data_IF_590412779704
#
_entry.id   IF_590412779704
#
_cell.length_a   1.000
_cell.length_b   1.000
_cell.length_c   1.000
_cell.angle_alpha   90.00
_cell.angle_beta   90.00
_cell.angle_gamma   90.00
#
_symmetry.space_group_name_H-M   'P 1'
#
loop_
_entity.id
_entity.type
_entity.pdbx_description
1 polymer ?
#
# COMPACT_ATOMS: atom_id res chain seq x y z
N UNK A 1 11.66 1.17 -7.85
CA UNK A 1 10.13 0.80 -7.41
C UNK A 1 9.35 0.14 -7.61
N UNK A 2 8.38 -0.49 -7.00
CA UNK A 2 7.49 -1.34 -6.98
C UNK A 2 6.50 -0.97 -7.07
N UNK A 3 5.38 -2.04 -8.08
CA UNK A 3 3.91 -1.87 -8.28
C UNK A 3 2.98 -2.71 -8.06
N UNK A 4 1.86 -2.54 -6.82
CA UNK A 4 0.78 -3.11 -6.69
C UNK A 4 0.01 -2.95 -7.95
N UNK A 5 -0.39 -4.27 -8.27
CA UNK A 5 -1.12 -4.33 -9.33
C UNK A 5 -2.79 -5.37 -8.66
N UNK A 6 -3.77 -4.46 -9.02
CA UNK A 6 -5.23 -4.81 -8.43
C UNK A 6 -5.49 -4.72 -9.77
N UNK A 7 -6.27 -5.84 -10.20
CA UNK A 7 -7.51 -5.31 -10.95
C UNK A 7 -6.67 -4.94 -12.34
N UNK A 8 -7.46 -3.93 -13.00
CA UNK A 8 -6.56 -3.03 -14.22
C UNK A 8 -5.49 -1.91 -13.34
N UNK A 9 -5.51 -1.84 -12.60
CA UNK A 9 -4.92 -0.46 -11.60
C UNK A 9 -3.26 -1.23 -11.24
N UNK A 10 -2.77 -0.36 -11.48
CA UNK A 10 -1.42 -0.14 -11.36
C UNK A 10 -0.81 0.65 -10.22
N UNK A 11 -0.24 0.83 -9.13
CA UNK A 11 -0.20 1.72 -8.38
C UNK A 11 1.43 1.88 -7.88
N UNK A 12 2.33 2.49 -8.22
CA UNK A 12 3.71 2.66 -7.94
C UNK A 12 4.16 3.27 -6.63
N UNK A 13 4.82 1.98 -5.66
CA UNK A 13 5.48 2.39 -4.62
C UNK A 13 6.85 2.20 -4.45
N UNK A 14 7.54 3.02 -3.09
CA UNK A 14 8.39 2.33 -2.87
C UNK A 14 9.04 0.92 -2.72
N UNK A 15 9.91 -0.12 -3.02
CA UNK A 15 9.74 -1.22 -2.48
C UNK A 15 9.58 -1.42 -1.14
N UNK A 16 10.59 -0.70 -0.80
CA UNK A 16 10.66 -0.90 1.28
C UNK A 16 8.79 -0.84 1.58
N UNK A 17 8.73 0.28 1.43
CA UNK A 17 7.30 0.40 1.94
C UNK A 17 6.16 -0.60 0.84
N UNK A 18 6.52 -1.06 -0.24
CA UNK A 18 5.01 -2.39 -0.43
C UNK A 18 5.89 -3.47 -0.19
N UNK A 19 6.96 -3.88 0.77
CA UNK A 19 7.12 -5.19 1.40
C UNK A 19 6.30 -5.19 2.68
N UNK A 20 5.98 -3.83 3.04
CA UNK A 20 5.58 -3.65 4.39
C UNK A 20 3.62 -4.24 4.13
N UNK A 21 3.22 -3.21 2.76
CA UNK A 21 2.33 -3.47 2.51
C UNK A 21 1.81 -4.64 1.92
N UNK A 22 2.71 -5.61 1.76
CA UNK A 22 2.31 -6.54 1.09
C UNK A 22 2.10 -7.91 2.72
N UNK A 23 2.59 -7.66 3.54
CA UNK A 23 2.83 -8.13 4.60
C UNK A 23 1.30 -8.18 5.11
N UNK A 24 0.51 -6.37 5.30
CA UNK A 24 -0.41 -6.30 5.61
C UNK A 24 -1.52 -6.55 5.08
N UNK A 25 -1.65 -6.54 3.55
CA UNK A 25 -2.29 -6.47 2.68
C UNK A 25 -2.86 -8.54 2.74
N UNK A 26 -1.40 -8.95 2.74
CA UNK A 26 -1.96 -10.47 3.04
C UNK A 26 -2.14 -10.83 4.15
N UNK A 27 -2.01 -10.73 4.95
CA UNK A 27 -2.34 -10.77 6.57
C UNK A 27 -4.09 -10.39 6.51
N UNK A 28 -4.47 -9.57 6.08
CA UNK A 28 -6.17 -9.28 5.90
C UNK A 28 -6.83 -9.95 4.97
N UNK A 29 -6.23 -10.63 4.00
CA UNK A 29 -6.79 -11.68 2.95
C UNK A 29 -6.65 -12.79 3.48
N UNK A 30 -5.60 -12.68 4.48
CA UNK A 30 -5.73 -14.62 4.59
C UNK A 30 -6.97 -14.78 6.04
N UNK A 31 -7.21 -13.37 6.73
CA UNK A 31 -8.55 -13.38 7.32
C UNK A 31 -9.65 -13.05 6.68
N UNK A 32 -9.77 -13.37 5.26
CA UNK A 32 -10.80 -12.80 4.19
C UNK A 32 -11.70 -11.63 4.72
N UNK A 33 -10.63 -10.40 5.27
CA UNK A 33 -11.32 -9.36 5.97
C UNK A 33 -10.96 -8.16 4.43
N UNK A 34 -11.99 -7.79 3.92
CA UNK A 34 -12.03 -6.63 3.00
C UNK A 34 -11.09 -5.19 3.97
N UNK A 35 -11.17 -4.29 3.18
CA UNK A 35 -10.48 -3.14 3.54
C UNK A 35 -10.35 -2.15 2.38
N UNK A 36 -10.55 -0.64 3.06
CA UNK A 36 -10.10 0.42 2.21
C UNK A 36 -8.90 0.90 1.97
N UNK A 37 -8.09 1.12 0.82
CA UNK A 37 -6.54 1.24 1.01
C UNK A 37 -6.38 3.10 0.29
N UNK A 38 -6.07 3.59 1.31
CA UNK A 38 -6.08 5.12 0.12
C UNK A 38 -4.25 5.64 0.21
N UNK A 39 -4.43 6.07 -0.49
CA UNK A 39 -2.88 6.81 -0.61
C UNK A 39 -3.20 8.68 -1.87
N UNK A 40 -1.99 8.93 -1.64
CA UNK A 40 -2.16 10.49 -2.27
C UNK A 40 -1.12 10.38 -3.38
N UNK A 41 -1.20 10.59 -4.70
CA UNK A 41 -0.74 10.66 -5.82
C UNK A 41 -0.40 12.19 -6.42
N UNK A 42 0.84 12.39 -6.39
CA UNK A 42 1.18 14.07 -7.08
C UNK A 42 1.36 13.89 -8.40
N UNK A 43 1.04 15.26 -9.21
CA UNK A 43 1.27 15.61 -10.38
C UNK A 43 2.26 16.83 -9.80
N UNK A 44 2.80 17.57 -11.09
CA UNK A 44 3.58 18.81 -10.99
C UNK A 44 2.72 19.95 -10.34
N UNK A 45 1.26 19.72 -10.54
CA UNK A 45 0.58 20.64 -10.75
C UNK A 45 -0.61 20.63 -9.34
N UNK A 46 -0.63 19.18 -8.88
CA UNK A 46 -2.02 18.74 -8.12
C UNK A 46 -1.47 18.19 -7.07
N UNK A 47 -2.11 17.45 -5.89
CA UNK A 47 -1.68 16.21 -5.10
C UNK A 47 -3.50 16.05 -4.90
N UNK A 48 -3.87 14.42 -5.56
CA UNK A 48 -4.95 14.02 -4.88
C UNK A 48 -5.22 12.67 -4.26
N UNK A 49 -6.18 12.75 -3.66
CA UNK A 49 -6.51 11.60 -2.56
C UNK A 49 -6.60 10.30 -3.88
N UNK A 50 -6.60 9.13 -3.89
CA UNK A 50 -6.40 7.42 -4.43
C UNK A 50 -7.09 6.90 -3.56
N UNK A 51 -8.35 6.12 -3.37
CA UNK A 51 -8.63 5.01 -2.52
C UNK A 51 -8.88 3.92 -3.19
N UNK A 52 -8.85 2.26 -3.05
CA UNK A 52 -9.27 1.41 -4.00
C UNK A 52 -9.67 0.41 -2.89
N UNK A 53 -11.29 -0.59 -2.76
CA UNK A 53 -11.69 -1.34 -1.88
C UNK A 53 -10.57 -2.46 -2.35
N UNK A 54 -10.00 -3.23 -1.47
CA UNK A 54 -9.21 -4.34 -1.44
C UNK A 54 -10.17 -5.31 -0.74
N UNK A 55 -10.52 -6.15 -1.73
CA UNK A 55 -11.07 -7.57 -1.28
C UNK A 55 -10.47 -8.24 -1.65
N UNK A 56 -10.41 -10.00 -0.89
CA UNK A 56 -9.67 -11.09 -1.00
C UNK A 56 -9.83 -11.83 -2.02
N UNK A 57 -11.10 -11.65 -2.26
CA UNK A 57 -11.68 -12.65 -3.51
C UNK A 57 -11.06 -11.73 -5.30
N UNK A 58 -10.13 -11.28 -5.11
CA UNK A 58 -9.74 -10.87 -6.23
C UNK A 58 -8.11 -10.54 -6.07
N UNK A 59 -7.35 -11.36 -7.12
CA UNK A 59 -6.45 -11.59 -6.63
C UNK A 59 -5.49 -9.96 -6.76
N UNK A 60 -4.20 -10.32 -6.14
CA UNK A 60 -3.68 -8.81 -6.28
C UNK A 60 -1.76 -9.49 -6.15
N UNK A 61 -1.71 -8.27 -7.44
CA UNK A 61 0.12 -9.01 -7.49
C UNK A 61 0.89 -7.85 -7.25
N UNK A 62 2.02 -8.28 -6.71
CA UNK A 62 3.46 -7.49 -5.95
C UNK A 62 4.79 -7.62 -6.90
N UNK A 63 4.94 -6.52 -7.23
CA UNK A 63 6.20 -6.61 -8.53
C UNK A 63 7.10 -5.56 -8.35
N UNK A 64 8.20 -6.20 -7.58
CA UNK A 64 9.62 -5.60 -7.33
C UNK A 64 10.42 -5.24 -7.95
N UNK A 65 11.34 -4.24 -8.53
CA UNK A 65 12.44 -3.96 -8.79
C UNK A 65 13.60 -4.91 -8.32
N UNK A 66 14.18 -5.26 -7.27
CA UNK A 66 15.35 -5.85 -7.21
C UNK A 66 14.33 -7.47 -6.58
N UNK A 67 15.87 -8.15 -6.01
CA UNK A 67 14.76 -9.45 -5.88
C UNK A 67 15.60 -9.58 -4.70
N UNK A 68 15.90 -8.74 -3.72
CA UNK A 68 16.33 -8.47 -2.08
C UNK A 68 15.18 -8.34 -1.50
N UNK A 69 15.33 -8.99 -0.53
CA UNK A 69 13.90 -8.79 0.56
C UNK A 69 14.71 -7.80 1.95
N UNK A 70 13.63 -6.48 2.22
CA UNK A 70 14.24 -5.70 2.89
C UNK A 70 13.94 -6.39 4.56
N UNK A 71 14.39 -5.83 5.43
CA UNK A 71 13.80 -6.52 6.83
C UNK A 71 12.62 -5.57 7.04
N UNK A 72 12.23 -6.37 7.82
CA UNK A 72 10.81 -5.65 8.05
C UNK A 72 10.86 -4.64 9.32
N UNK A 73 10.39 -3.50 9.36
CA UNK A 73 10.62 -2.38 10.54
C UNK A 73 8.84 -3.08 11.48
N UNK A 74 8.95 -3.86 12.23
CA UNK A 74 7.66 -4.08 12.94
C UNK A 74 6.52 -2.67 13.60
N UNK A 75 7.29 -1.43 13.71
CA UNK A 75 6.64 -0.62 13.88
C UNK A 75 5.83 -0.16 13.04
N UNK A 76 6.65 -0.10 11.89
CA UNK A 76 5.99 0.65 10.50
C UNK A 76 4.98 -0.68 10.45
N UNK A 77 4.51 -2.06 10.46
CA UNK A 77 3.86 -2.90 10.02
C UNK A 77 2.61 -2.80 11.12
N UNK A 78 3.10 -2.66 12.13
CA UNK A 78 2.30 -2.02 13.62
C UNK A 78 1.21 -0.80 13.34
N UNK A 79 2.07 -0.14 12.56
CA UNK A 79 1.11 1.02 12.37
C UNK A 79 0.16 1.01 10.82
N UNK A 80 0.37 0.07 10.43
CA UNK A 80 -0.19 0.01 9.05
C UNK A 80 -1.26 -0.99 9.38
N UNK A 81 -0.97 -2.11 10.21
CA UNK A 81 -2.22 -2.73 10.56
C UNK A 81 -2.96 -2.16 11.17
N UNK A 82 -2.55 -0.75 12.41
CA UNK A 82 -3.43 -0.24 13.03
C UNK A 82 -4.94 0.36 11.98
N UNK A 83 -4.10 1.19 11.48
CA UNK A 83 -4.54 2.18 10.19
C UNK A 83 -5.73 0.81 9.49
N UNK A 84 -5.19 -0.26 8.81
CA UNK A 84 -6.20 -1.00 8.18
C UNK A 84 -6.92 -1.79 9.01
N UNK A 85 -7.18 -1.49 10.14
CA UNK A 85 -8.48 -2.09 11.42
C UNK A 85 -8.95 -1.01 11.71
N UNK A 86 -8.49 0.25 11.47
CA UNK A 86 -9.45 1.19 11.43
C UNK A 86 -10.76 1.63 10.59
N UNK A 87 -11.47 2.53 11.20
CA UNK A 87 -12.58 2.99 10.66
C UNK A 87 -12.55 3.92 9.01
N UNK A 88 -11.53 3.89 8.67
CA UNK A 88 -11.09 4.72 7.46
C UNK A 88 -10.28 4.01 7.03
N UNK A 89 -10.17 2.98 7.48
CA UNK A 89 -8.90 1.90 6.16
C UNK A 89 -7.71 2.32 6.76
N UNK A 90 -6.82 1.18 5.21
CA UNK A 90 -6.03 1.42 5.57
C UNK A 90 -5.36 3.07 4.45
N UNK A 91 -4.82 3.81 5.51
CA UNK A 91 -4.23 4.77 4.71
C UNK A 91 -2.78 4.57 5.00
N UNK A 92 -2.30 4.62 3.75
CA UNK A 92 -0.71 4.30 3.51
C UNK A 92 0.17 5.31 3.86
N UNK A 93 0.72 4.87 5.08
CA UNK A 93 2.65 5.51 5.56
C UNK A 93 3.42 5.65 4.89
N UNK A 94 4.40 6.61 5.29
CA UNK A 94 5.76 5.98 4.84
C UNK A 94 6.72 5.72 6.38
N UNK A 95 7.64 5.17 6.49
CA UNK A 95 8.29 4.85 7.32
C UNK A 95 7.96 5.65 8.62
N UNK A 96 8.26 7.11 8.39
CA UNK A 96 8.22 7.87 9.01
C UNK A 96 6.66 8.66 9.77
N UNK A 97 5.84 7.84 9.24
CA UNK A 97 4.48 8.26 9.87
C UNK A 97 3.55 8.53 8.74
N UNK A 98 4.31 9.86 7.90
CA UNK A 98 3.65 10.59 7.21
C UNK A 98 2.89 9.92 6.18
N UNK A 99 2.08 10.76 5.97
CA UNK A 99 1.08 9.85 4.74
C UNK A 99 2.51 9.98 3.28
N UNK A 100 1.55 8.70 3.09
CA UNK A 100 2.89 8.38 1.63
C UNK A 100 2.40 9.03 0.38
N UNK A 101 2.95 9.10 -0.68
CA UNK A 101 2.32 9.33 -1.99
C UNK A 101 3.25 8.87 -3.08
N UNK A 102 2.60 8.53 -4.25
CA UNK A 102 2.66 8.00 -5.47
C UNK A 102 3.51 9.67 -5.91
N UNK A 103 4.00 9.08 -7.37
CA UNK A 103 4.54 10.25 -8.50
C UNK A 103 3.89 9.56 -9.51
N UNK A 104 3.20 10.74 -10.18
CA UNK A 104 2.85 9.91 -11.92
C UNK A 104 3.52 11.07 -12.83
N UNK A 105 3.91 10.51 -13.63
CA UNK A 105 4.84 11.22 -14.84
C UNK A 105 3.48 12.11 -15.82
N UNK A 106 3.50 13.23 -16.01
CA UNK A 106 2.49 13.75 -16.95
C UNK A 106 2.85 13.70 -18.44
#
# INVERSE_FOLDING_TARGET
>A
MGVLIYGPQEIEFDDRLLTHLEFVIVNKFKRRESFLMSWLEKTHSNTSRQSIWMNPSSPVYFKYTGSRVPSLNREWVALLQGEANGSRGLIVRNEDGSPASTSRAM
#
